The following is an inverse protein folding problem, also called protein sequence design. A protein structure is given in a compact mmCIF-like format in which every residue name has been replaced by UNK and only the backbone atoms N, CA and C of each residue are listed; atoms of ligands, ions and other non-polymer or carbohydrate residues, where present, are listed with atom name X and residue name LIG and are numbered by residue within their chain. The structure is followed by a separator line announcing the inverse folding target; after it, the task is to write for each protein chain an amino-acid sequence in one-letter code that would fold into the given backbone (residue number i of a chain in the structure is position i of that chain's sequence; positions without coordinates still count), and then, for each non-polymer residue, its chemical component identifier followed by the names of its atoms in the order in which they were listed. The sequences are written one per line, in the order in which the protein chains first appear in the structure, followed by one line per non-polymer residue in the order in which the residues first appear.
data_IF_259128930149
#
_entry.id   IF_259128930149
#
_cell.length_a   1.000
_cell.length_b   1.000
_cell.length_c   1.000
_cell.angle_alpha   90.00
_cell.angle_beta   90.00
_cell.angle_gamma   90.00
#
_symmetry.space_group_name_H-M   'P 1'
#
loop_
_entity.id
_entity.type
_entity.pdbx_description
1 polymer ?
#
# COMPACT_ATOMS: atom_id res chain seq x y z
N UNK A 1 -16.47 -2.34 8.15
CA UNK A 1 -15.51 -1.72 7.68
C UNK A 1 -14.09 -2.15 7.59
N UNK A 2 -13.02 -2.64 6.98
CA UNK A 2 -11.83 -3.02 7.31
C UNK A 2 -11.16 -1.96 8.06
N UNK A 3 -10.19 -2.01 8.42
CA UNK A 3 -8.97 -1.09 8.67
C UNK A 3 -8.32 -0.12 7.73
N UNK A 4 -8.10 -1.23 6.65
CA UNK A 4 -7.74 -0.48 5.49
C UNK A 4 -9.08 0.73 4.62
N UNK A 5 -10.02 0.01 4.78
CA UNK A 5 -10.96 1.07 3.80
C UNK A 5 -11.33 1.68 5.24
N UNK A 6 -11.24 2.21 6.16
CA UNK A 6 -11.67 3.23 7.16
C UNK A 6 -10.06 4.60 6.70
N UNK A 7 -9.08 3.93 6.93
CA UNK A 7 -7.29 4.49 6.21
C UNK A 7 -7.87 5.29 5.14
N UNK A 8 -8.54 4.23 3.81
CA UNK A 8 -8.79 5.33 2.43
C UNK A 8 -9.79 6.22 2.71
N UNK A 9 -10.91 6.25 3.10
CA UNK A 9 -12.28 6.97 3.36
C UNK A 9 -11.44 8.21 3.87
N UNK A 10 -10.74 8.14 5.37
CA UNK A 10 -10.06 9.51 5.80
C UNK A 10 -8.81 9.97 4.76
N UNK A 11 -8.21 9.28 3.97
CA UNK A 11 -7.47 9.67 2.88
C UNK A 11 -8.03 10.63 1.59
N UNK A 12 -9.07 10.10 1.50
CA UNK A 12 -10.26 10.38 0.69
C UNK A 12 -10.50 11.75 1.19
N UNK A 13 -10.83 12.27 2.31
CA UNK A 13 -11.38 13.22 2.50
C UNK A 13 -10.36 14.57 2.37
N UNK A 14 -11.43 15.80 2.24
CA UNK A 14 -10.82 16.76 2.11
C UNK A 14 -9.75 17.22 3.17
N UNK A 15 -9.76 16.85 4.75
CA UNK A 15 -8.52 17.32 5.46
C UNK A 15 -7.75 15.83 5.76
N UNK A 16 -6.58 15.58 6.09
CA UNK A 16 -5.71 14.36 6.42
C UNK A 16 -4.65 14.67 6.97
N UNK A 17 -5.11 15.85 7.96
CA UNK A 17 -3.68 15.75 9.49
C UNK A 17 -3.93 14.27 9.83
N UNK A 18 -2.31 14.43 10.66
CA UNK A 18 -1.89 13.47 10.96
C UNK A 18 -3.20 12.28 12.27
N UNK A 19 -3.58 13.34 12.47
CA UNK A 19 -4.34 12.65 14.24
C UNK A 19 -5.55 12.60 13.69
N UNK A 20 -5.68 12.41 12.17
CA UNK A 20 -6.89 11.84 11.91
C UNK A 20 -6.72 10.54 11.87
N UNK A 21 -5.66 10.09 11.53
CA UNK A 21 -5.33 8.27 11.64
C UNK A 21 -5.12 8.00 12.70
N UNK A 22 -4.64 8.66 13.61
CA UNK A 22 -4.56 8.06 15.36
C UNK A 22 -5.25 6.99 15.77
N UNK A 23 -6.83 6.83 15.36
CA UNK A 23 -7.55 6.12 16.02
C UNK A 23 -8.42 5.16 15.11
N UNK A 24 -7.43 4.87 14.08
CA UNK A 24 -8.35 3.94 13.47
C UNK A 24 -8.68 2.73 13.43
N UNK A 25 -9.56 2.15 14.28
CA UNK A 25 -10.10 0.70 14.78
C UNK A 25 -9.13 -0.83 13.63
N UNK A 26 -8.11 -1.31 14.56
CA UNK A 26 -7.78 -2.52 13.79
C UNK A 26 -6.29 -1.90 13.47
N UNK A 27 -5.60 -0.64 13.14
CA UNK A 27 -4.41 0.02 13.04
C UNK A 27 -3.08 -0.14 13.91
N UNK A 28 -2.45 -0.79 14.29
CA UNK A 28 -1.40 -0.54 15.41
C UNK A 28 -0.14 0.15 14.83
N UNK A 29 -0.06 1.16 15.67
CA UNK A 29 1.13 2.13 14.61
C UNK A 29 2.35 1.95 16.07
N UNK A 30 3.25 1.40 15.39
CA UNK A 30 4.85 1.16 15.88
C UNK A 30 5.13 2.83 16.65
N UNK A 31 4.68 3.79 15.30
CA UNK A 31 5.85 5.04 15.50
C UNK A 31 4.59 6.17 16.49
N UNK A 32 4.82 6.61 17.62
CA UNK A 32 3.74 7.17 18.33
C UNK A 32 3.42 8.36 17.41
N UNK A 33 4.44 9.22 16.79
CA UNK A 33 4.07 10.21 15.83
C UNK A 33 4.74 10.11 15.00
N UNK A 34 4.54 11.36 13.69
CA UNK A 34 5.28 10.88 11.82
C UNK A 34 6.61 11.31 12.13
N UNK A 35 7.69 10.89 11.51
CA UNK A 35 8.85 10.97 11.56
C UNK A 35 9.41 11.78 10.30
N UNK A 36 11.04 12.00 10.18
CA UNK A 36 11.11 12.64 9.77
C UNK A 36 11.59 11.76 8.38
N UNK A 37 11.68 11.41 7.40
CA UNK A 37 11.99 10.24 6.39
C UNK A 37 13.51 11.36 5.00
N UNK A 38 14.65 11.12 6.02
CA UNK A 38 15.67 12.15 4.70
C UNK A 38 15.56 11.24 3.66
N UNK A 39 15.16 10.39 2.99
CA UNK A 39 15.47 9.17 1.96
C UNK A 39 13.76 9.90 1.42
N UNK A 40 13.15 10.56 1.80
CA UNK A 40 12.38 11.25 1.12
C UNK A 40 12.18 11.53 -0.42
N UNK A 41 11.89 10.95 -1.55
CA UNK A 41 12.08 11.58 -3.22
C UNK A 41 11.36 13.06 -3.02
N UNK A 42 10.40 13.73 -2.54
CA UNK A 42 9.63 14.76 -2.42
C UNK A 42 9.99 15.50 -1.22
N UNK A 43 9.76 16.83 -1.18
CA UNK A 43 8.92 17.24 0.66
C UNK A 43 8.08 16.75 0.81
N UNK A 44 6.88 16.54 -0.09
CA UNK A 44 5.55 16.24 0.26
C UNK A 44 5.73 14.95 0.81
N UNK A 45 6.40 14.19 0.82
CA UNK A 45 6.99 12.68 1.65
C UNK A 45 7.88 13.14 2.63
N UNK A 46 8.01 13.74 3.06
CA UNK A 46 9.24 14.10 4.05
C UNK A 46 9.14 13.67 5.66
N UNK A 47 7.85 13.13 5.60
CA UNK A 47 7.33 12.25 6.72
C UNK A 47 6.52 10.82 6.86
N UNK A 48 7.07 10.21 7.90
CA UNK A 48 6.59 8.96 7.38
C UNK A 48 5.89 8.36 9.05
N UNK A 49 4.97 7.31 9.13
CA UNK A 49 4.24 7.16 9.72
C UNK A 49 4.41 5.21 9.81
N UNK A 50 4.42 4.44 10.59
CA UNK A 50 4.76 2.75 10.35
C UNK A 50 3.54 2.52 11.24
N UNK A 51 2.76 1.56 10.57
CA UNK A 51 2.28 0.80 11.43
C UNK A 51 1.48 -0.72 11.25
N UNK A 52 0.93 -1.23 11.72
CA UNK A 52 0.21 -2.98 11.26
C UNK A 52 -1.15 -2.81 11.00
N UNK A 53 -1.68 -3.42 10.05
CA UNK A 53 -2.79 -3.70 10.14
C UNK A 53 -3.27 -5.20 9.53
N UNK A 54 -4.70 -5.61 10.08
CA UNK A 54 -5.12 -6.88 9.16
C UNK A 54 -6.38 -6.72 7.87
N UNK A 55 -5.73 -7.62 7.09
CA UNK A 55 -6.51 -7.14 5.78
C UNK A 55 -7.65 -8.39 5.87
N UNK A 56 -8.56 -8.09 5.34
CA UNK A 56 -10.14 -9.14 5.26
C UNK A 56 -10.06 -10.07 3.98
N UNK A 57 -10.22 -10.94 4.15
CA UNK A 57 -10.34 -12.12 3.18
C UNK A 57 -9.19 -13.20 3.39
N UNK A 58 -7.85 -13.04 3.81
CA UNK A 58 -7.25 -13.93 4.11
C UNK A 58 -7.05 -14.95 5.42
N UNK A 59 -6.03 -16.00 5.28
CA UNK A 59 -6.21 -17.36 6.53
C UNK A 59 -4.64 -17.30 6.56
N UNK A 60 -4.58 -18.28 7.77
CA UNK A 60 -3.06 -18.77 8.32
C UNK A 60 -2.13 -19.53 7.37
N UNK A 61 -0.95 -19.14 7.03
CA UNK A 61 0.20 -19.36 5.98
C UNK A 61 1.74 -19.74 7.16
N UNK A 62 2.12 -20.09 6.83
CA UNK A 62 3.98 -20.04 7.44
C UNK A 62 3.81 -18.54 6.92
N UNK A 63 4.61 -17.89 7.29
CA UNK A 63 5.93 -16.52 7.00
C UNK A 63 7.15 -16.54 7.99
N UNK A 64 7.95 -16.01 7.36
CA UNK A 64 9.32 -15.93 7.86
C UNK A 64 9.00 -15.77 9.69
N UNK A 65 9.82 -16.55 10.35
CA UNK A 65 9.80 -15.77 11.48
C UNK A 65 10.44 -14.63 12.23
N UNK A 66 11.49 -14.07 11.24
CA UNK A 66 12.19 -13.14 11.49
C UNK A 66 13.63 -13.41 11.94
N UNK A 67 13.95 -14.66 12.07
CA UNK A 67 15.12 -15.00 12.23
C UNK A 67 15.68 -14.95 10.86
N UNK A 68 17.57 -14.70 11.26
CA UNK A 68 18.58 -14.35 9.78
C UNK A 68 19.61 -16.20 9.95
N UNK A 69 20.06 -16.09 9.07
CA UNK A 69 20.89 -17.51 8.70
C UNK A 69 20.44 -18.59 9.18
N UNK A 70 21.14 -19.55 9.88
CA UNK A 70 20.90 -21.39 9.68
C UNK A 70 19.88 -21.16 10.49
N UNK A 71 19.23 -20.23 11.77
CA UNK A 71 18.02 -19.98 12.37
C UNK A 71 16.87 -19.73 11.89
N UNK A 72 17.27 -19.17 10.33
CA UNK A 72 15.61 -18.55 9.62
C UNK A 72 14.98 -20.12 9.57
N UNK A 73 13.37 -19.90 10.00
CA UNK A 73 12.44 -20.76 9.68
C UNK A 73 11.18 -19.91 9.27
N UNK A 74 10.18 -20.45 10.31
CA UNK A 74 9.07 -20.11 9.32
C UNK A 74 7.92 -20.07 11.04
N UNK A 75 7.51 -19.54 11.23
CA UNK A 75 5.92 -19.36 11.55
C UNK A 75 5.00 -19.28 10.78
N UNK A 76 3.52 -19.85 11.97
CA UNK A 76 2.06 -19.72 10.97
C UNK A 76 1.86 -18.21 11.81
N UNK A 77 1.18 -17.29 10.84
CA UNK A 77 0.37 -16.48 10.73
C UNK A 77 -0.59 -16.08 9.49
N UNK A 78 -1.57 -15.11 10.05
CA UNK A 78 -2.51 -14.54 8.79
C UNK A 78 -1.71 -13.81 7.67
N UNK A 79 -1.81 -14.55 6.38
CA UNK A 79 -1.38 -13.80 5.17
C UNK A 79 -2.11 -12.10 5.07
N UNK A 80 -3.00 -12.24 5.70
CA UNK A 80 -3.65 -10.81 5.88
C UNK A 80 -2.81 -9.17 6.32
N UNK A 81 -2.08 -10.16 7.08
CA UNK A 81 -1.20 -9.00 8.60
C UNK A 81 -0.44 -8.21 7.25
N UNK A 82 -0.40 -7.17 7.18
CA UNK A 82 0.28 -6.05 6.83
C UNK A 82 0.76 -5.24 7.61
N UNK A 83 2.15 -4.69 6.64
CA UNK A 83 2.77 -3.28 7.35
C UNK A 83 1.66 -2.33 6.67
N UNK A 84 1.65 -1.54 7.01
CA UNK A 84 1.04 0.02 6.78
C UNK A 84 2.01 1.22 6.83
N UNK A 85 2.36 1.86 5.70
CA UNK A 85 3.45 3.23 6.23
C UNK A 85 2.53 4.29 5.79
N UNK A 86 2.13 5.72 6.40
CA UNK A 86 1.75 6.73 5.96
C UNK A 86 2.73 7.50 5.47
N UNK A 87 2.95 8.38 4.31
CA UNK A 87 3.43 9.19 4.03
C UNK A 87 2.91 10.75 3.59
N UNK A 88 3.60 11.45 4.13
CA UNK A 88 3.24 12.68 3.95
C UNK A 88 4.21 14.39 4.44
N UNK A 89 3.66 15.49 4.26
CA UNK A 89 4.86 16.43 5.15
C UNK A 89 4.44 16.66 6.10
N UNK A 90 4.69 17.91 6.71
CA UNK A 90 4.34 17.98 8.15
C UNK A 90 3.42 18.45 8.67
N UNK A 91 1.89 18.52 7.95
CA UNK A 91 0.54 18.89 8.44
C UNK A 91 -0.17 17.84 8.04
N UNK A 92 -0.15 17.29 6.59
CA UNK A 92 -0.96 16.21 5.60
C UNK A 92 -0.20 15.07 5.67
N UNK A 93 -0.98 13.58 5.38
CA UNK A 93 -0.60 12.87 4.54
C UNK A 93 -1.26 12.39 3.62
N UNK A 94 -0.40 12.42 2.17
CA UNK A 94 -0.63 12.55 1.22
C UNK A 94 -0.47 10.95 0.39
N UNK A 95 -0.29 10.35 1.09
CA UNK A 95 0.15 8.64 0.45
C UNK A 95 -0.14 7.31 1.74
N UNK A 96 -0.68 6.14 0.98
CA UNK A 96 -0.57 5.08 2.36
C UNK A 96 0.44 4.33 1.45
N UNK A 97 1.14 3.39 1.93
CA UNK A 97 1.63 2.09 1.65
C UNK A 97 1.28 1.23 2.20
N UNK A 98 0.61 -0.23 1.95
CA UNK A 98 1.16 -0.89 2.23
C UNK A 98 1.59 -2.48 2.15
N UNK A 99 2.32 -3.28 2.77
CA UNK A 99 3.10 -4.30 2.37
C UNK A 99 2.42 -5.58 2.88
N UNK A 100 2.13 -6.43 2.21
CA UNK A 100 1.78 -8.23 2.17
C UNK A 100 2.04 -8.92 2.01
N UNK A 101 2.58 -9.82 2.58
CA UNK A 101 3.77 -11.04 2.92
C UNK A 101 2.99 -11.43 1.33
N UNK A 102 3.88 -12.34 0.76
CA UNK A 102 3.52 -13.24 -0.53
C UNK A 102 3.09 -12.40 -2.18
N UNK A 103 3.62 -12.77 -3.08
CA UNK A 103 2.97 -12.19 -4.08
C UNK A 103 1.81 -12.56 -4.76
N UNK A 104 0.76 -11.57 -5.30
CA UNK A 104 -0.47 -12.11 -5.48
C UNK A 104 -0.86 -10.85 -7.00
N UNK A 105 -0.98 -11.64 -8.15
CA UNK A 105 -1.60 -10.71 -8.76
C UNK A 105 -2.85 -10.42 -9.03
N UNK A 106 -3.66 -10.58 -7.85
CA UNK A 106 -4.82 -10.72 -7.84
C UNK A 106 -5.68 -9.69 -7.23
N UNK A 107 -4.80 -7.73 -7.50
CA UNK A 107 -4.83 -6.92 -7.00
C UNK A 107 -6.35 -6.53 -6.83
N UNK A 108 -6.93 -6.68 -8.12
CA UNK A 108 -8.76 -5.87 -7.75
C UNK A 108 -9.13 -6.62 -6.84
N UNK A 109 -8.94 -8.13 -6.88
CA UNK A 109 -9.86 -9.01 -5.65
C UNK A 109 -9.64 -8.79 -4.32
N UNK A 110 -7.80 -8.46 -4.26
CA UNK A 110 -7.57 -8.51 -3.15
C UNK A 110 -8.05 -6.60 -2.48
N UNK A 111 -8.18 -5.45 -3.32
CA UNK A 111 -8.87 -4.45 -2.90
C UNK A 111 -10.44 -4.69 -2.80
N UNK A 112 -11.10 -5.48 -3.70
CA UNK A 112 -12.48 -5.53 -3.39
C UNK A 112 -12.84 -6.17 -1.76
N UNK A 113 -11.79 -6.96 -1.44
CA UNK A 113 -12.21 -7.97 -0.23
C UNK A 113 -12.20 -6.99 1.00
N UNK A 114 -11.60 -5.52 0.88
CA UNK A 114 -11.33 -4.50 2.33
C UNK A 114 -12.47 -3.83 2.28
N UNK A 115 -13.83 -3.51 1.69
CA UNK A 115 -14.98 -2.78 1.66
C UNK A 115 -16.44 -3.96 1.50
N UNK A 116 -17.06 -3.57 2.46
CA UNK A 116 -18.24 -4.19 2.83
C UNK A 116 -19.50 -3.98 1.86
N UNK A 117 -18.88 -3.02 0.50
CA UNK A 117 -19.79 -2.44 -0.71
C UNK A 117 -19.54 -0.67 -1.23
N UNK A 118 -19.99 -0.53 -1.85
CA UNK A 118 -20.18 0.94 -2.20
C UNK A 118 -18.73 1.61 -2.58
N UNK A 119 -17.97 0.74 -3.18
CA UNK A 119 -16.41 1.19 -3.71
C UNK A 119 -16.50 0.52 -5.39
N UNK A 120 -16.10 1.67 -6.28
CA UNK A 120 -15.67 1.22 -7.91
C UNK A 120 -14.49 1.20 -7.67
N UNK A 121 -13.75 0.43 -8.53
CA UNK A 121 -12.55 -0.10 -8.41
C UNK A 121 -12.38 -0.15 -10.03
N UNK A 122 -11.78 0.80 -10.75
CA UNK A 122 -11.42 0.71 -11.91
C UNK A 122 -10.40 0.79 -12.67
N UNK A 123 -9.86 -0.07 -13.37
CA UNK A 123 -8.09 -0.17 -13.43
C UNK A 123 -7.70 0.91 -14.81
N UNK A 124 -6.88 1.50 -14.73
CA UNK A 124 -6.54 3.11 -15.20
C UNK A 124 -5.20 2.61 -16.32
N UNK A 125 -4.43 1.87 -15.68
CA UNK A 125 -3.38 1.58 -16.31
C UNK A 125 -2.62 0.22 -16.04
N UNK A 126 -1.60 -0.81 -17.32
CA UNK A 126 -1.59 -2.18 -16.55
C UNK A 126 -0.04 -1.85 -17.89
N UNK A 127 0.13 -3.40 -17.59
CA UNK A 127 1.48 -3.82 -18.61
C UNK A 127 2.45 -3.01 -18.68
N UNK A 128 2.88 -2.59 -17.75
CA UNK A 128 4.47 -1.42 -17.65
C UNK A 128 5.53 -2.39 -18.24
N UNK A 129 6.46 -1.47 -19.19
CA UNK A 129 7.57 -1.63 -20.27
C UNK A 129 8.66 -1.99 -19.88
N UNK A 130 8.94 -1.00 -18.60
CA UNK A 130 10.23 -0.31 -18.46
C UNK A 130 10.92 -0.10 -16.84
N UNK A 131 11.63 -0.99 -16.30
CA UNK A 131 12.02 -0.88 -15.23
C UNK A 131 13.31 0.25 -15.33
N UNK A 132 12.74 1.45 -15.19
CA UNK A 132 13.86 3.12 -15.22
C UNK A 132 13.69 3.39 -13.71
N UNK A 133 15.16 3.08 -13.01
CA UNK A 133 15.75 4.32 -12.29
C UNK A 133 15.20 5.11 -11.04
N UNK A 134 13.89 4.12 -10.19
CA UNK A 134 13.51 4.70 -9.39
C UNK A 134 13.76 3.56 -8.28
N UNK A 135 13.65 3.75 -7.20
CA UNK A 135 13.51 3.25 -6.33
C UNK A 135 12.79 2.71 -5.72
N UNK A 136 11.47 2.50 -6.26
CA UNK A 136 10.56 1.35 -5.99
C UNK A 136 10.35 0.51 -7.57
N UNK A 137 10.21 -0.75 -7.13
CA UNK A 137 10.54 -1.82 -7.85
C UNK A 137 9.04 -1.89 -9.19
N UNK A 138 9.62 -1.61 -9.92
CA UNK A 138 8.82 -2.18 -11.36
C UNK A 138 8.88 -3.48 -11.29
N UNK A 139 8.30 -4.45 -11.71
CA UNK A 139 8.29 -5.61 -11.60
C UNK A 139 7.65 -6.40 -12.91
N UNK A 140 7.18 -5.26 -13.93
CA UNK A 140 6.90 -5.70 -14.80
C UNK A 140 5.33 -6.00 -15.10
N UNK A 141 4.80 -6.37 -14.03
CA UNK A 141 3.27 -6.84 -13.34
C UNK A 141 2.54 -5.71 -12.30
N UNK A 142 2.92 -4.44 -12.56
CA UNK A 142 2.71 -3.16 -12.26
C UNK A 142 1.10 -2.72 -12.55
N UNK A 143 -0.16 -2.73 -11.83
CA UNK A 143 -0.83 -2.30 -11.92
C UNK A 143 -1.85 -1.02 -11.38
N UNK A 144 -2.00 -0.26 -12.14
CA UNK A 144 -3.18 0.96 -11.61
C UNK A 144 -4.52 1.08 -11.85
N UNK A 145 -5.24 1.57 -10.66
CA UNK A 145 -6.95 1.40 -10.49
C UNK A 145 -7.03 3.23 -9.89
N UNK A 146 -8.34 3.45 -9.98
CA UNK A 146 -9.02 4.57 -9.82
C UNK A 146 -9.81 3.46 -8.52
N UNK A 147 -9.32 3.79 -7.35
CA UNK A 147 -11.21 3.77 -6.87
C UNK A 147 -11.77 5.17 -5.98
N UNK A 148 -13.33 4.71 -6.10
CA UNK A 148 -14.07 5.79 -6.04
C UNK A 148 -15.13 5.30 -4.73
N UNK A 149 -15.11 5.70 -3.42
CA UNK A 149 -15.80 5.57 -2.46
C UNK A 149 -17.03 6.40 -2.47
N UNK A 150 -18.46 6.15 -2.12
CA UNK A 150 -19.13 6.49 -2.20
C UNK A 150 -19.62 7.75 -1.17
N UNK A 151 -19.06 7.37 -0.20
CA UNK A 151 -19.13 8.44 1.10
C UNK A 151 -17.43 9.23 0.80
N UNK A 152 -16.46 9.69 0.24
CA UNK A 152 -15.59 9.99 0.40
C UNK A 152 -15.32 11.47 -0.41
N UNK A 153 -14.93 12.73 -0.91
CA UNK A 153 -14.53 13.78 -1.53
C UNK A 153 -14.13 13.42 -2.55
N UNK A 154 -13.12 12.80 -2.97
CA UNK A 154 -12.39 12.38 -4.06
C UNK A 154 -12.27 11.04 -4.47
N UNK A 155 -12.18 10.44 -5.64
CA UNK A 155 -11.79 8.88 -5.70
C UNK A 155 -10.02 9.28 -5.05
N UNK A 156 -9.09 7.84 -4.92
CA UNK A 156 -8.15 7.45 -4.39
C UNK A 156 -7.58 7.29 -6.01
N UNK A 157 -5.87 6.79 -6.41
CA UNK A 157 -5.35 6.18 -6.98
C UNK A 157 -4.28 5.33 -6.52
N UNK A 158 -4.47 4.01 -6.81
CA UNK A 158 -3.79 2.84 -6.30
C UNK A 158 -2.57 2.34 -6.85
N UNK A 159 -1.74 2.44 -6.85
CA UNK A 159 -0.53 1.77 -7.63
C UNK A 159 -0.56 0.70 -6.80
N UNK A 160 -0.48 -0.91 -7.70
CA UNK A 160 -0.28 -2.16 -6.75
C UNK A 160 0.95 -3.15 -7.81
N UNK A 161 1.83 -3.73 -7.14
CA UNK A 161 2.89 -4.20 -7.32
C UNK A 161 3.08 -5.57 -6.77
N UNK A 162 3.84 -6.29 -7.32
CA UNK A 162 4.63 -7.70 -6.68
C UNK A 162 6.13 -7.45 -6.42
N UNK A 163 6.48 -7.98 -5.39
CA UNK A 163 7.93 -8.52 -5.45
C UNK A 163 7.95 -10.07 -5.16
N UNK A 164 8.98 -10.21 -6.20
CA UNK A 164 8.95 -12.12 -5.60
C UNK A 164 9.74 -13.03 -4.90
N UNK A 165 10.32 -11.75 -4.04
CA UNK A 165 11.43 -12.50 -3.10
C UNK A 165 12.86 -12.79 -4.12
N UNK A 166 12.77 -12.87 -5.28
CA UNK A 166 13.89 -13.22 -5.85
C UNK A 166 15.20 -12.69 -5.37
N UNK A 167 15.74 -11.55 -4.70
CA UNK A 167 16.73 -10.85 -4.80
C UNK A 167 16.89 -11.04 -3.43
N UNK A 168 16.26 -11.42 -2.75
CA UNK A 168 16.02 -11.30 -0.76
C UNK A 168 15.87 -12.49 -0.74
N UNK A 169 15.58 -13.45 -1.22
CA UNK A 169 15.35 -15.14 -0.87
C UNK A 169 14.33 -15.02 0.12
N UNK A 170 13.56 -14.32 0.05
CA UNK A 170 12.03 -14.18 0.77
C UNK A 170 11.06 -14.81 0.25
N UNK A 171 9.72 -14.62 1.03
CA UNK A 171 8.77 -14.71 0.55
C UNK A 171 8.04 -14.14 -0.72
N UNK A 172 8.88 -13.26 -0.42
CA UNK A 172 7.67 -12.30 -2.24
C UNK A 172 6.89 -11.11 -1.09
N UNK A 173 6.94 -10.21 -1.54
CA UNK A 173 5.42 -9.39 -0.74
C UNK A 173 4.63 -9.22 -2.34
N UNK A 174 3.06 -8.41 -1.68
CA UNK A 174 2.42 -7.45 -2.48
C UNK A 174 2.57 -6.03 -1.81
N UNK A 175 2.81 -5.10 -2.91
CA UNK A 175 3.07 -3.53 -2.65
C UNK A 175 1.42 -2.96 -2.99
N UNK A 176 0.87 -2.23 -1.90
CA UNK A 176 0.06 -0.94 -2.31
C UNK A 176 -0.13 0.22 -2.30
N UNK A 177 0.36 1.06 -2.87
CA UNK A 177 0.79 2.58 -2.66
C UNK A 177 0.21 3.56 -3.04
N UNK A 178 -1.30 3.87 -2.15
CA UNK A 178 -2.46 5.10 -2.39
C UNK A 178 -1.93 6.23 -2.51
N UNK A 179 -2.99 7.10 -3.20
CA UNK A 179 -2.08 8.90 -3.77
C UNK A 179 -3.97 8.95 -4.08
N UNK A 180 -3.53 10.52 -3.51
CA UNK A 180 -5.05 11.51 -3.43
C UNK A 180 -4.61 12.04 -5.28
N UNK A 181 -4.34 11.93 -5.90
CA UNK A 181 -3.65 12.51 -7.15
C UNK A 181 -3.49 11.10 -7.77
N UNK A 182 -3.85 11.12 -9.12
CA UNK A 182 -3.23 10.29 -10.26
C UNK A 182 -1.89 10.43 -10.75
N UNK A 183 -1.40 9.16 -10.52
CA UNK A 183 0.07 8.95 -10.81
C UNK A 183 0.60 9.32 -11.79
N UNK A 184 0.18 10.27 -12.95
CA UNK A 184 0.40 10.54 -14.36
C UNK A 184 1.69 10.13 -14.62
N UNK A 185 2.30 10.90 -13.60
CA UNK A 185 3.98 11.12 -13.97
C UNK A 185 4.86 9.45 -13.95
N UNK A 186 3.94 8.74 -13.00
CA UNK A 186 4.53 7.73 -12.84
C UNK A 186 4.11 6.20 -13.80
N UNK A 187 3.18 6.42 -14.08
CA UNK A 187 2.56 5.89 -15.02
C UNK A 187 3.55 5.83 -16.73
N UNK A 188 3.70 7.35 -16.80
CA UNK A 188 4.47 7.61 -18.13
C UNK A 188 5.74 6.83 -18.06
N UNK A 189 6.15 7.35 -16.61
CA UNK A 189 7.71 6.66 -16.64
C UNK A 189 7.82 5.51 -16.69
N UNK A 190 6.79 4.83 -16.39
CA UNK A 190 6.98 2.96 -16.26
C UNK A 190 6.72 2.95 -17.36
N UNK A 191 6.14 3.19 -18.32
CA UNK A 191 5.60 3.25 -19.74
C UNK A 191 4.35 1.94 -20.35
N UNK A 192 3.44 2.46 -19.10
CA UNK A 192 2.34 1.46 -18.71
C UNK A 192 1.08 1.68 -19.80
N UNK A 193 0.46 0.84 -20.45
CA UNK A 193 -0.78 0.57 -20.75
C UNK A 193 -1.38 1.59 -20.59
N UNK A 194 -2.52 2.67 -20.72
CA UNK A 194 -3.37 3.43 -19.90
C UNK A 194 -4.81 2.69 -20.81
N UNK A 195 -5.92 2.80 -19.76
CA UNK A 195 -7.81 2.40 -20.27
C UNK A 195 -8.54 3.33 -19.77
#
# INVERSE_FOLDING_TARGET
MSPLSQLLLILAGETTSWDTFDHVPGVQWHDVMPRANPEAPTPDLAYDRSGTLMLNGFGMVDVPDGHQGAEAGTRQDNEGHAGVTLGGDAKSVQSLALLKFYPSKNYQVILQKQFDGGVSIRPIADACALDYGTTAANTQDNAFYQITLASASRPLYVEAAIDDGAENHGPGSTTFVFYRSEPTQRIAAMHCKEH
#
